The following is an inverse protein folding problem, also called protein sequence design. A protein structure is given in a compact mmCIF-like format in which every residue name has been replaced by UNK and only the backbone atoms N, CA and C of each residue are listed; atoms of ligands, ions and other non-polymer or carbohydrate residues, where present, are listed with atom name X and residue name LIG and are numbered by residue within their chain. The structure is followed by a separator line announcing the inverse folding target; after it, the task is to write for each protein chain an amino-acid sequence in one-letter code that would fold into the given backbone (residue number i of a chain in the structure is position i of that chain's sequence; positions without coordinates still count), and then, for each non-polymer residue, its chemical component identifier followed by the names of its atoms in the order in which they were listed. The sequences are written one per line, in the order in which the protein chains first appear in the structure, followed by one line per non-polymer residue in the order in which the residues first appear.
data_IF_242659552001
#
_entry.id   IF_242659552001
#
_cell.length_a   1.000
_cell.length_b   1.000
_cell.length_c   1.000
_cell.angle_alpha   90.00
_cell.angle_beta   90.00
_cell.angle_gamma   90.00
#
_symmetry.space_group_name_H-M   'P 1'
#
loop_
_entity.id
_entity.type
_entity.pdbx_description
1 polymer ?
#
# COMPACT_ATOMS: atom_id res chain seq x y z
N UNK A 1 19.77 -21.62 13.08
CA UNK A 1 18.31 -22.06 12.37
C UNK A 1 17.24 -20.90 12.16
N UNK A 2 17.00 -20.17 11.01
CA UNK A 2 16.67 -18.81 11.11
C UNK A 2 15.01 -19.83 10.49
N UNK A 3 13.90 -19.46 11.81
CA UNK A 3 12.65 -19.46 11.06
C UNK A 3 12.05 -18.48 10.10
N UNK A 4 11.76 -18.96 9.58
CA UNK A 4 11.28 -17.99 8.25
C UNK A 4 9.82 -17.93 8.58
N UNK A 5 9.35 -16.87 9.67
CA UNK A 5 8.22 -16.78 9.88
C UNK A 5 7.22 -16.38 8.87
N UNK A 6 6.98 -17.00 8.45
CA UNK A 6 5.48 -16.76 7.54
C UNK A 6 4.87 -15.82 7.81
N UNK A 7 4.03 -14.65 7.46
CA UNK A 7 3.53 -14.00 7.60
C UNK A 7 1.68 -14.80 7.54
N UNK A 8 1.45 -14.69 8.48
CA UNK A 8 -0.31 -14.95 8.62
C UNK A 8 -0.67 -14.24 7.14
N UNK A 9 -1.87 -15.30 6.42
CA UNK A 9 -2.50 -14.77 5.10
C UNK A 9 -3.66 -15.10 5.41
N UNK A 10 -4.50 -13.82 4.61
CA UNK A 10 -6.49 -14.77 4.52
C UNK A 10 -6.38 -15.94 3.54
N UNK A 11 -7.49 -17.05 4.63
CA UNK A 11 -7.93 -17.90 4.07
C UNK A 11 -8.09 -18.10 2.42
N UNK A 12 -9.06 -17.31 2.08
CA UNK A 12 -9.71 -17.15 0.77
C UNK A 12 -8.94 -16.54 -0.56
N UNK A 13 -8.00 -15.77 -0.33
CA UNK A 13 -7.55 -14.62 -1.22
C UNK A 13 -5.72 -15.22 -1.15
N UNK A 14 -4.89 -15.45 -0.03
CA UNK A 14 -4.07 -15.12 0.57
C UNK A 14 -2.96 -13.70 0.42
N UNK A 15 -4.13 -12.76 0.55
CA UNK A 15 -3.29 -11.78 1.16
C UNK A 15 -2.56 -11.54 2.38
N UNK A 16 -2.16 -10.64 2.67
CA UNK A 16 -1.38 -10.97 4.43
C UNK A 16 -2.30 -10.19 5.16
N UNK A 17 -2.38 -10.75 6.26
CA UNK A 17 -3.01 -10.03 8.03
C UNK A 17 -2.54 -9.20 8.12
N UNK A 18 -3.79 -8.40 8.38
CA UNK A 18 -2.26 -6.84 8.97
C UNK A 18 -2.92 -6.85 10.96
N UNK A 19 -2.70 -6.63 11.61
CA UNK A 19 -3.05 -6.01 13.40
C UNK A 19 -4.05 -5.12 13.24
N UNK A 20 -5.35 -5.12 13.88
CA UNK A 20 -5.32 -3.51 13.97
C UNK A 20 -6.66 -4.05 15.21
N UNK A 21 -6.46 -3.29 16.08
CA UNK A 21 -6.96 -3.32 17.73
C UNK A 21 -6.93 -4.59 18.38
N UNK A 22 -5.20 -5.22 18.01
CA UNK A 22 -5.32 -6.68 18.60
C UNK A 22 -5.86 -7.70 17.54
N UNK A 23 -6.36 -7.41 16.65
CA UNK A 23 -7.23 -8.26 16.07
C UNK A 23 -6.50 -8.63 14.53
N UNK A 24 -6.02 -9.48 14.02
CA UNK A 24 -5.83 -9.84 12.74
C UNK A 24 -6.90 -9.92 11.43
N UNK A 25 -6.95 -8.91 10.74
CA UNK A 25 -8.09 -8.75 9.73
C UNK A 25 -7.02 -8.76 8.36
N UNK A 26 -8.01 -8.98 7.17
CA UNK A 26 -7.85 -9.11 5.83
C UNK A 26 -7.14 -7.95 5.32
N UNK A 27 -6.12 -7.56 4.92
CA UNK A 27 -5.17 -6.49 4.40
C UNK A 27 -6.51 -6.22 3.24
N UNK A 28 -6.37 -6.60 2.25
CA UNK A 28 -6.98 -6.39 0.84
C UNK A 28 -9.02 -6.07 1.57
N UNK A 29 -9.30 -6.74 2.10
CA UNK A 29 -10.96 -6.56 2.62
C UNK A 29 -10.70 -5.35 3.40
N UNK A 30 -10.32 -5.40 4.37
CA UNK A 30 -9.28 -3.39 5.06
C UNK A 30 -9.42 -2.70 4.34
N UNK A 31 -8.69 -3.02 3.35
CA UNK A 31 -8.55 -1.62 2.54
C UNK A 31 -9.78 -1.23 1.55
N UNK A 32 -9.86 -2.37 0.87
CA UNK A 32 -11.31 -2.14 -0.17
C UNK A 32 -12.78 -1.97 0.57
N UNK A 33 -13.10 -2.30 1.73
CA UNK A 33 -13.73 -1.34 3.13
C UNK A 33 -13.63 -0.05 2.96
N UNK A 34 -12.59 0.77 2.71
CA UNK A 34 -11.94 2.02 2.91
C UNK A 34 -11.96 2.75 1.78
N UNK A 35 -10.75 2.19 0.85
CA UNK A 35 -10.47 2.72 -0.58
C UNK A 35 -10.75 2.38 -1.69
N UNK A 36 -11.28 1.21 -1.61
CA UNK A 36 -11.58 0.09 -2.72
C UNK A 36 -12.75 1.12 -3.78
N UNK A 37 -12.81 1.37 -4.63
CA UNK A 37 -13.60 2.45 -5.84
C UNK A 37 -13.15 3.89 -5.76
N UNK A 38 -13.02 3.95 -4.52
CA UNK A 38 -12.43 5.24 -4.55
C UNK A 38 -11.56 6.39 -5.48
N UNK A 39 -12.03 7.52 -5.36
CA UNK A 39 -11.51 8.54 -6.57
C UNK A 39 -10.41 9.34 -5.66
N UNK A 40 -8.92 9.18 -5.63
CA UNK A 40 -8.08 10.09 -5.26
C UNK A 40 -8.29 11.88 -5.60
N UNK A 41 -8.65 12.81 -4.56
CA UNK A 41 -8.65 14.07 -4.68
C UNK A 41 -8.06 15.21 -4.62
N UNK A 42 -6.79 14.61 -3.85
CA UNK A 42 -5.43 15.48 -3.93
C UNK A 42 -4.56 14.59 -2.99
N UNK A 43 -3.18 14.63 -2.86
CA UNK A 43 -1.92 14.88 -1.85
C UNK A 43 -1.94 15.11 -1.33
N UNK A 44 -1.21 14.47 0.29
CA UNK A 44 -0.59 15.91 1.20
C UNK A 44 0.71 15.62 1.69
N UNK A 45 1.88 16.03 2.50
CA UNK A 45 2.54 15.65 2.95
C UNK A 45 2.21 15.75 4.38
N UNK A 46 2.57 14.78 4.79
CA UNK A 46 2.08 14.91 6.45
C UNK A 46 3.16 14.04 7.58
N UNK A 47 4.12 14.58 8.11
CA UNK A 47 5.66 13.80 8.64
C UNK A 47 6.43 13.53 8.13
N UNK A 48 6.61 13.85 6.61
CA UNK A 48 7.12 13.28 5.79
C UNK A 48 6.93 12.22 4.67
N UNK A 49 5.69 11.73 5.01
CA UNK A 49 5.01 10.38 4.05
C UNK A 49 4.02 11.28 2.93
N UNK A 50 4.35 10.80 1.72
CA UNK A 50 3.02 11.28 0.96
C UNK A 50 1.57 10.77 1.71
N UNK A 51 0.57 10.87 1.23
CA UNK A 51 -0.43 10.54 1.68
C UNK A 51 -1.60 10.96 0.69
N UNK A 52 -2.29 9.96 0.47
CA UNK A 52 -3.36 9.79 -0.49
C UNK A 52 -4.58 10.25 0.07
N UNK A 53 -5.81 11.60 -0.12
CA UNK A 53 -6.85 11.77 -0.32
C UNK A 53 -7.84 11.33 -1.03
N UNK A 54 -8.93 10.28 -0.49
CA UNK A 54 -10.05 10.19 -1.47
C UNK A 54 -11.21 10.72 -1.43
N UNK A 55 -12.13 10.75 -2.04
CA UNK A 55 -13.48 11.74 -2.38
C UNK A 55 -14.74 10.94 -1.00
N UNK A 56 -14.01 10.04 -0.32
CA UNK A 56 -14.97 9.51 1.20
C UNK A 56 -14.18 10.24 2.08
N UNK A 57 -13.33 10.75 2.30
CA UNK A 57 -12.52 11.70 3.55
C UNK A 57 -11.90 10.86 4.38
N UNK A 58 -11.23 10.10 3.39
CA UNK A 58 -10.30 8.77 4.07
C UNK A 58 -9.02 9.16 3.26
N UNK A 59 -8.01 8.42 3.97
CA UNK A 59 -6.94 9.10 3.62
C UNK A 59 -5.45 6.86 3.35
N UNK A 60 -4.78 7.56 2.94
CA UNK A 60 -3.69 6.03 3.50
C UNK A 60 -2.46 6.83 2.98
N UNK A 61 -1.71 6.45 3.76
CA UNK A 61 0.17 7.24 3.76
C UNK A 61 0.54 5.85 3.05
N UNK A 62 1.46 6.27 1.49
CA UNK A 62 2.28 5.47 1.07
C UNK A 62 3.39 5.49 1.84
N UNK A 63 4.05 4.17 1.84
CA UNK A 63 4.87 3.79 2.95
C UNK A 63 6.46 2.77 1.80
N UNK A 64 7.60 2.88 2.24
CA UNK A 64 8.51 1.85 1.30
C UNK A 64 7.84 0.46 1.37
N UNK A 65 7.86 -0.30 0.58
CA UNK A 65 7.30 -1.75 0.63
C UNK A 65 8.25 -2.43 1.17
N UNK A 66 9.67 -1.85 1.44
CA UNK A 66 11.08 -2.42 1.86
C UNK A 66 10.84 -2.47 2.96
N UNK A 67 10.16 -1.35 4.21
CA UNK A 67 10.77 -1.05 5.61
C UNK A 67 9.12 -0.44 6.14
N UNK A 68 8.40 0.07 5.85
CA UNK A 68 7.29 0.85 6.22
C UNK A 68 7.73 2.45 6.29
N UNK A 69 8.77 2.47 6.30
CA UNK A 69 9.13 4.20 6.49
C UNK A 69 8.57 5.00 5.08
N UNK A 70 9.57 6.23 4.89
CA UNK A 70 8.77 6.79 4.19
C UNK A 70 9.09 6.42 2.40
N UNK A 71 8.81 7.06 1.59
CA UNK A 71 9.06 6.86 0.23
C UNK A 71 10.61 7.56 -0.13
N UNK A 72 11.30 5.99 -1.02
CA UNK A 72 12.49 6.75 -1.55
C UNK A 72 12.22 6.95 -2.96
N UNK A 73 11.60 8.09 -3.26
CA UNK A 73 11.29 8.33 -4.49
C UNK A 73 12.57 8.63 -5.30
N UNK A 74 13.27 7.82 -6.09
CA UNK A 74 14.99 8.17 -6.83
C UNK A 74 14.75 8.89 -8.29
N UNK A 75 13.23 9.24 -9.08
CA UNK A 75 13.28 9.73 -10.20
C UNK A 75 12.49 10.81 -10.24
N UNK A 76 11.33 11.11 -9.69
CA UNK A 76 10.33 11.71 -9.23
C UNK A 76 10.21 12.44 -7.97
N UNK A 77 9.30 13.54 -7.79
CA UNK A 77 9.12 13.96 -6.47
C UNK A 77 8.26 13.31 -5.79
N UNK A 78 8.01 13.39 -4.53
CA UNK A 78 6.45 13.32 -4.51
C UNK A 78 5.01 14.10 -4.62
N UNK A 79 5.70 15.09 -4.96
CA UNK A 79 4.38 16.31 -5.54
C UNK A 79 4.31 15.63 -7.11
N UNK A 80 5.09 15.25 -7.86
CA UNK A 80 5.16 14.61 -9.20
C UNK A 80 4.10 13.46 -9.06
N UNK A 81 4.92 12.67 -8.16
CA UNK A 81 3.74 11.09 -7.75
C UNK A 81 2.29 12.02 -7.51
N UNK A 82 2.29 12.55 -6.50
CA UNK A 82 0.97 12.74 -6.41
C UNK A 82 -0.24 13.56 -7.77
N UNK A 83 0.67 14.30 -8.61
CA UNK A 83 0.31 14.77 -9.54
C UNK A 83 -0.45 14.03 -10.41
N UNK A 84 0.54 12.69 -10.49
CA UNK A 84 0.62 11.68 -11.20
C UNK A 84 -1.06 10.51 -11.26
N UNK A 85 -1.37 10.23 -9.42
CA UNK A 85 -2.53 9.87 -8.77
C UNK A 85 -3.65 10.33 -8.88
N UNK A 86 -3.51 12.04 -8.69
CA UNK A 86 -4.80 12.28 -8.50
C UNK A 86 -5.82 12.50 -9.61
N UNK A 87 -6.85 12.32 -9.57
CA UNK A 87 -8.04 11.90 -10.04
C UNK A 87 -8.25 10.60 -10.51
N UNK A 88 -7.59 9.74 -10.29
CA UNK A 88 -7.23 8.07 -10.38
C UNK A 88 -7.73 7.76 -9.50
N UNK A 89 -9.12 6.35 -9.61
CA UNK A 89 -9.78 5.42 -8.89
C UNK A 89 -8.90 3.98 -7.96
N UNK A 90 -9.30 3.45 -6.77
CA UNK A 90 -8.67 2.38 -6.92
C UNK A 90 -9.18 1.02 -7.10
N UNK A 91 -8.71 0.60 -8.22
CA UNK A 91 -9.38 -0.43 -8.98
C UNK A 91 -8.92 -2.13 -8.14
N UNK A 92 -8.34 -2.07 -7.37
CA UNK A 92 -8.14 -3.14 -6.72
C UNK A 92 -6.97 -3.29 -5.83
N UNK A 93 -6.66 -4.50 -5.55
CA UNK A 93 -5.38 -4.48 -4.75
C UNK A 93 -4.81 -5.74 -5.46
N UNK A 94 -3.34 -5.99 -4.83
CA UNK A 94 -2.03 -7.72 -5.40
C UNK A 94 -1.39 -7.22 -4.08
N UNK A 95 -1.20 -8.86 -4.13
CA UNK A 95 -0.35 -9.36 -2.78
C UNK A 95 0.72 -9.83 -3.52
N UNK A 96 2.13 -9.99 -2.89
CA UNK A 96 3.65 -10.88 -3.35
C UNK A 96 4.00 -10.68 -2.16
N UNK A 97 5.74 -11.52 -2.56
CA UNK A 97 6.75 -11.55 -1.57
C UNK A 97 8.07 -10.78 -2.28
N UNK A 98 8.43 -9.79 -1.65
CA UNK A 98 9.62 -9.24 -2.03
C UNK A 98 10.75 -9.84 -1.10
N UNK A 99 12.24 -10.28 -1.89
CA UNK A 99 13.00 -11.22 -1.26
C UNK A 99 14.24 -9.25 -1.01
N UNK A 100 14.35 -9.30 0.09
CA UNK A 100 15.43 -8.14 0.45
C UNK A 100 16.83 -8.58 -0.42
N UNK A 101 17.42 -7.50 -1.43
CA UNK A 101 18.09 -7.64 -1.34
C UNK A 101 19.80 -7.06 -0.93
N UNK A 102 19.45 -7.08 0.38
CA UNK A 102 20.09 -7.10 1.70
C UNK A 102 20.80 -8.76 1.75
N UNK A 103 21.57 -9.12 2.36
CA UNK A 103 22.76 -10.42 1.97
C UNK A 103 21.69 -11.36 3.35
N UNK A 104 20.16 -11.17 3.62
CA UNK A 104 20.04 -11.69 4.92
C UNK A 104 18.80 -12.33 3.87
N UNK A 105 18.08 -12.33 2.56
CA UNK A 105 17.75 -12.75 1.74
C UNK A 105 16.09 -12.95 2.64
N UNK A 106 15.47 -11.79 3.45
CA UNK A 106 14.23 -11.48 4.31
C UNK A 106 13.37 -11.82 3.04
N UNK A 107 12.31 -12.12 3.34
CA UNK A 107 10.88 -12.32 2.27
C UNK A 107 9.55 -10.93 3.21
N UNK A 108 9.62 -10.11 2.78
CA UNK A 108 8.47 -9.08 3.18
C UNK A 108 7.69 -9.15 2.24
N UNK A 109 6.55 -9.18 3.04
CA UNK A 109 4.85 -9.37 2.36
C UNK A 109 4.67 -8.12 1.02
N UNK A 110 4.37 -7.58 0.58
CA UNK A 110 4.09 -6.80 -0.05
C UNK A 110 2.40 -7.07 -0.60
N UNK A 111 2.06 -5.79 -0.06
CA UNK A 111 1.00 -5.07 -0.71
C UNK A 111 0.90 -3.98 -1.76
N UNK A 112 0.05 -4.17 -2.96
CA UNK A 112 -0.12 -2.94 -3.99
C UNK A 112 -1.25 -2.91 -4.27
N UNK A 113 -1.43 -1.54 -4.69
CA UNK A 113 -2.41 -0.32 -5.11
C UNK A 113 -2.37 -0.57 -6.17
N UNK A 114 -3.59 -1.18 -7.30
CA UNK A 114 -4.17 -0.81 -8.51
C UNK A 114 -4.89 0.63 -8.65
N UNK A 115 -4.49 1.11 -9.95
CA UNK A 115 -5.27 2.72 -9.76
C UNK A 115 -5.50 2.34 -11.19
N UNK A 116 -7.07 3.30 -11.07
CA UNK A 116 -7.41 3.36 -13.05
C UNK A 116 -6.15 3.79 -14.08
N UNK A 117 -6.42 3.04 -15.06
CA UNK A 117 -5.65 4.37 -16.28
C UNK A 117 -5.94 3.34 -17.30
N UNK A 118 -5.68 3.61 -18.68
CA UNK A 118 -4.77 3.12 -19.69
C UNK A 118 -3.91 2.30 -20.16
N UNK A 119 -2.68 2.96 -18.99
CA UNK A 119 -1.60 2.23 -18.60
C UNK A 119 -1.69 0.56 -18.46
N UNK A 120 -0.64 -0.26 -18.98
CA UNK A 120 -0.48 -1.65 -18.59
C UNK A 120 -0.43 -1.53 -16.87
N UNK A 121 -1.14 -2.94 -16.60
CA UNK A 121 -1.50 -2.83 -14.94
C UNK A 121 -0.31 -2.86 -14.14
N UNK A 122 1.19 -2.90 -14.49
CA UNK A 122 1.99 -3.09 -13.48
C UNK A 122 2.64 -1.51 -13.51
N UNK A 123 2.32 -0.42 -14.92
CA UNK A 123 2.84 0.83 -14.46
C UNK A 123 1.75 1.43 -13.94
N UNK A 124 0.54 1.12 -13.45
CA UNK A 124 -0.96 2.06 -12.75
C UNK A 124 -1.15 0.84 -11.29
N UNK A 125 0.42 0.75 -11.15
CA UNK A 125 0.30 -0.61 -9.65
C UNK A 125 1.73 -0.15 -8.91
N UNK A 126 1.05 0.61 -7.32
CA UNK A 126 2.06 0.49 -6.59
C UNK A 126 2.11 -0.54 -5.81
N UNK A 127 3.60 -0.56 -5.16
CA UNK A 127 3.92 -1.53 -4.09
C UNK A 127 4.21 -0.81 -2.60
N UNK A 128 3.51 -1.29 -1.43
CA UNK A 128 3.33 -0.02 -0.12
C UNK A 128 3.87 -1.22 0.59
N UNK A 129 4.24 -0.99 2.06
CA UNK A 129 4.10 -1.84 2.81
C UNK A 129 2.81 -2.02 3.80
N UNK A 130 2.62 -3.21 4.13
CA UNK A 130 1.47 -3.14 5.02
C UNK A 130 1.22 -1.87 6.15
N UNK A 131 1.89 -1.08 6.62
CA UNK A 131 1.99 0.07 7.80
C UNK A 131 0.64 0.72 6.98
N UNK A 132 0.94 0.52 5.35
CA UNK A 132 0.43 1.76 4.79
C UNK A 132 -1.61 1.21 4.63
N UNK A 133 -1.39 -0.12 4.88
CA UNK A 133 -3.34 -0.68 5.28
C UNK A 133 -3.35 -0.36 5.85
N UNK A 134 -2.58 -0.50 7.10
CA UNK A 134 -2.55 -0.47 9.27
C UNK A 134 -3.52 1.44 9.27
N UNK A 135 -2.80 1.98 8.52
CA UNK A 135 -2.76 3.33 9.15
C UNK A 135 -3.61 4.14 7.74
N UNK A 136 -4.48 3.84 7.11
CA UNK A 136 -5.59 4.22 6.93
C UNK A 136 -6.74 4.88 7.56
N UNK A 137 -6.64 6.41 7.75
CA UNK A 137 -7.41 6.72 8.57
C UNK A 137 -8.51 8.10 7.58
N UNK A 138 -9.84 8.03 8.69
CA UNK A 138 -10.84 9.52 8.41
C UNK A 138 -9.72 10.80 8.00
N UNK A 139 -10.16 11.65 7.50
CA UNK A 139 -9.57 13.15 7.42
C UNK A 139 -10.64 14.21 7.84
#
# INVERSE_FOLDING_TARGET
MSSTQSHPTCPDDGFPLVELNGKYVCSAEHADARIGGRRIVTTTIRNGYLYLEFDNQTSIPLTCPCCGGQLHLRQISAEQLGQLLAGRTVEGFRHGQWVSHDQSGAKHPIFAIQFSGEEDVNTRTMQVHLDSVRNISET
#
